data_IF_283469130295
#
_entry.id   IF_283469130295
#
_cell.length_a   1.000
_cell.length_b   1.000
_cell.length_c   1.000
_cell.angle_alpha   90.00
_cell.angle_beta   90.00
_cell.angle_gamma   90.00
#
_symmetry.space_group_name_H-M   'P 1'
#
loop_
_entity.id
_entity.type
_entity.pdbx_description
1 polymer ?
#
# COMPACT_ATOMS: atom_id res chain seq x y z
N UNK A 1 3.13 -27.80 9.24
CA UNK A 1 3.35 -26.55 8.79
C UNK A 1 4.60 -26.59 8.10
N UNK A 2 5.83 -26.10 7.81
CA UNK A 2 7.35 -26.26 7.24
C UNK A 2 7.49 -25.43 8.35
N UNK A 3 8.65 -25.72 9.51
CA UNK A 3 9.47 -26.13 10.22
C UNK A 3 10.09 -24.24 10.15
N UNK A 4 10.85 -23.82 9.02
CA UNK A 4 10.87 -22.61 9.05
C UNK A 4 9.58 -21.39 8.73
N UNK A 5 8.06 -21.41 8.12
CA UNK A 5 7.26 -20.98 8.21
C UNK A 5 6.71 -20.49 9.74
N UNK A 6 6.89 -21.92 10.78
CA UNK A 6 6.10 -21.20 11.82
C UNK A 6 7.21 -20.75 12.55
N UNK A 7 9.09 -21.31 12.24
CA UNK A 7 10.00 -19.97 12.64
C UNK A 7 9.74 -18.48 12.50
N UNK A 8 9.45 -18.24 11.14
CA UNK A 8 9.39 -17.15 10.43
C UNK A 8 8.56 -15.80 11.27
N UNK A 9 7.36 -16.74 11.01
CA UNK A 9 5.71 -16.28 12.07
C UNK A 9 6.04 -16.05 13.67
N UNK A 10 6.65 -16.74 14.28
CA UNK A 10 6.99 -16.73 15.58
C UNK A 10 7.90 -15.49 15.77
N UNK A 11 8.54 -15.45 15.14
CA UNK A 11 9.60 -14.14 15.42
C UNK A 11 8.46 -12.81 14.56
N UNK A 12 7.86 -13.04 13.81
CA UNK A 12 7.27 -11.83 13.08
C UNK A 12 5.87 -11.16 14.26
N UNK A 13 5.61 -12.23 15.07
CA UNK A 13 4.53 -11.81 16.13
C UNK A 13 5.07 -11.22 16.96
N UNK A 14 6.81 -11.43 17.71
CA UNK A 14 6.99 -10.67 18.58
C UNK A 14 7.34 -9.10 18.00
N UNK A 15 7.26 -8.96 17.07
CA UNK A 15 7.38 -7.46 16.45
C UNK A 15 5.92 -6.76 16.98
N UNK A 16 5.09 -6.80 18.04
CA UNK A 16 3.53 -6.64 18.73
C UNK A 16 3.12 -5.12 17.01
N UNK A 17 2.34 -6.16 16.64
CA UNK A 17 1.09 -5.69 15.18
C UNK A 17 0.56 -4.24 15.68
N UNK A 18 0.30 -3.72 16.86
CA UNK A 18 0.02 -2.50 17.26
C UNK A 18 0.63 -0.88 17.63
N UNK A 19 2.46 -1.67 17.21
CA UNK A 19 3.31 -0.57 18.16
C UNK A 19 3.46 0.61 16.64
N UNK A 20 2.88 1.48 16.58
CA UNK A 20 3.10 2.47 15.61
C UNK A 20 4.66 3.38 16.05
N UNK A 21 5.51 3.63 15.02
CA UNK A 21 6.43 4.21 15.40
C UNK A 21 6.55 4.99 13.88
N UNK A 22 6.05 6.55 13.83
CA UNK A 22 6.34 7.11 13.10
C UNK A 22 7.68 7.56 12.78
N UNK A 23 7.98 7.71 11.04
CA UNK A 23 9.65 7.93 10.72
C UNK A 23 9.78 6.98 9.70
N UNK A 24 10.71 7.43 9.09
CA UNK A 24 10.94 6.71 7.85
C UNK A 24 12.26 5.96 7.44
N UNK A 25 13.38 6.64 8.52
CA UNK A 25 14.34 6.55 8.75
C UNK A 25 14.53 5.01 8.73
N UNK A 26 14.37 3.95 9.73
CA UNK A 26 14.49 2.69 9.69
C UNK A 26 14.03 1.68 8.44
N UNK A 27 12.70 2.12 7.67
CA UNK A 27 12.33 1.38 6.52
C UNK A 27 13.81 2.27 5.95
N UNK A 28 13.67 3.28 5.09
CA UNK A 28 14.66 3.35 4.41
C UNK A 28 16.31 2.84 4.40
N UNK A 29 16.76 2.56 5.62
CA UNK A 29 17.89 1.88 6.08
C UNK A 29 17.88 0.46 5.87
N UNK A 30 16.36 0.01 5.91
CA UNK A 30 16.19 -1.42 5.84
C UNK A 30 16.21 -1.80 4.30
N UNK A 31 15.57 -1.22 3.45
CA UNK A 31 15.41 -0.90 2.25
C UNK A 31 17.13 -0.80 1.54
N UNK A 32 17.55 0.14 2.02
CA UNK A 32 18.96 0.37 1.02
C UNK A 32 19.84 -0.98 1.66
N UNK A 33 19.63 -1.62 2.79
CA UNK A 33 20.49 -3.06 3.21
C UNK A 33 19.83 -3.65 2.34
N UNK A 34 18.75 -4.08 1.65
CA UNK A 34 18.20 -4.57 1.10
C UNK A 34 18.69 -4.59 -0.59
N UNK A 35 19.08 -3.81 -0.82
CA UNK A 35 19.56 -3.04 -2.17
C UNK A 35 18.36 -1.99 -2.84
N UNK A 36 17.37 -1.46 -2.39
CA UNK A 36 16.20 -0.47 -2.65
C UNK A 36 15.41 -1.06 -3.44
N UNK A 37 14.83 -1.79 -3.62
CA UNK A 37 14.28 -3.23 -4.60
C UNK A 37 12.93 -2.24 -5.20
N UNK A 38 12.21 -1.09 -4.04
CA UNK A 38 11.12 -0.30 -4.20
C UNK A 38 11.51 0.69 -5.27
N UNK A 39 12.67 0.80 -5.70
CA UNK A 39 13.26 1.99 -6.91
C UNK A 39 12.72 0.81 -8.27
N UNK A 40 13.08 -0.17 -8.44
CA UNK A 40 12.57 -1.30 -10.06
C UNK A 40 11.31 -1.63 -9.54
N UNK A 41 10.28 -1.08 -8.98
CA UNK A 41 8.82 -0.69 -9.50
C UNK A 41 8.38 0.22 -9.73
N UNK A 42 7.18 -0.03 -10.61
CA UNK A 42 6.10 1.08 -10.93
C UNK A 42 5.39 0.80 -9.70
N UNK A 43 4.87 2.00 -9.18
CA UNK A 43 4.15 1.89 -7.62
C UNK A 43 2.80 2.74 -7.99
N UNK A 44 1.90 2.46 -7.41
CA UNK A 44 0.37 3.25 -7.24
C UNK A 44 0.22 2.75 -5.80
N UNK A 45 0.06 3.88 -5.21
CA UNK A 45 0.08 3.92 -3.80
C UNK A 45 -1.21 4.11 -3.60
N UNK A 46 -2.43 3.93 -2.32
CA UNK A 46 -3.14 4.05 -2.81
C UNK A 46 -3.83 4.21 -0.76
N UNK A 47 -3.83 5.52 -0.61
CA UNK A 47 -4.09 6.27 0.81
C UNK A 47 -5.96 6.89 0.73
N UNK A 48 -6.25 6.99 1.68
CA UNK A 48 -7.43 7.75 2.13
C UNK A 48 -7.88 7.35 3.33
N UNK A 49 -9.01 7.81 4.21
CA UNK A 49 -9.70 6.96 5.29
C UNK A 49 -10.36 6.01 4.91
N UNK A 50 -11.54 5.83 4.06
CA UNK A 50 -12.25 4.73 3.71
C UNK A 50 -11.93 4.38 2.25
N UNK A 51 -12.16 3.00 1.86
CA UNK A 51 -11.99 2.46 0.60
C UNK A 51 -10.94 2.02 -0.26
N UNK A 52 -9.59 2.28 0.62
CA UNK A 52 -8.27 1.96 0.65
C UNK A 52 -7.77 0.30 0.07
N UNK A 53 -8.47 -0.68 0.90
CA UNK A 53 -8.45 -2.04 0.44
C UNK A 53 -9.27 -2.42 -0.59
N UNK A 54 -10.51 -1.93 -1.11
CA UNK A 54 -11.43 -2.14 -1.89
C UNK A 54 -11.03 -1.65 -3.36
N UNK A 55 -10.72 -0.60 -3.39
CA UNK A 55 -9.89 0.29 -4.25
C UNK A 55 -8.69 -1.28 -4.84
N UNK A 56 -7.57 -1.23 -3.37
CA UNK A 56 -6.51 -2.27 -4.20
C UNK A 56 -6.96 -3.75 -4.82
N UNK A 57 -7.93 -4.18 -4.32
CA UNK A 57 -8.61 -5.38 -4.56
C UNK A 57 -8.75 -5.24 -6.06
N UNK A 58 -9.94 -4.06 -6.31
CA UNK A 58 -10.77 -4.43 -7.54
C UNK A 58 -9.55 -3.54 -8.90
N UNK A 59 -8.88 -2.95 -8.49
CA UNK A 59 -7.93 -2.55 -8.84
C UNK A 59 -7.01 -3.30 -9.20
N UNK A 60 -6.29 -4.41 -8.98
CA UNK A 60 -5.63 -5.63 -9.01
C UNK A 60 -6.70 -6.51 -9.73
N UNK A 61 -7.64 -6.47 -9.78
CA UNK A 61 -8.08 -7.98 -10.82
C UNK A 61 -8.60 -6.96 -11.91
N UNK A 62 -8.81 -5.77 -11.87
CA UNK A 62 -8.87 -5.08 -13.52
C UNK A 62 -7.69 -5.03 -14.70
N UNK A 63 -6.61 -4.66 -13.35
CA UNK A 63 -5.11 -4.92 -14.42
C UNK A 63 -5.24 -5.90 -14.74
N UNK A 64 -5.91 -7.16 -14.38
CA UNK A 64 -5.21 -8.71 -14.52
C UNK A 64 -5.39 -8.59 -15.83
N UNK A 65 -6.34 -8.21 -16.12
CA UNK A 65 -6.78 -8.49 -17.79
C UNK A 65 -6.08 -8.10 -18.57
N UNK A 66 -4.77 -7.30 -17.87
CA UNK A 66 -3.82 -7.21 -19.24
C UNK A 66 -2.59 -8.17 -18.86
N UNK A 67 -1.61 -8.37 -19.56
CA UNK A 67 -0.07 -8.71 -19.55
C UNK A 67 0.29 -8.28 -18.75
N UNK A 68 0.00 -8.06 -17.89
CA UNK A 68 0.82 -7.31 -16.82
C UNK A 68 1.08 -8.51 -15.77
N UNK A 69 2.27 -8.44 -15.09
CA UNK A 69 2.12 -8.88 -13.56
C UNK A 69 2.02 -7.68 -12.27
N UNK A 70 0.67 -8.17 -11.83
CA UNK A 70 0.61 -7.43 -10.54
C UNK A 70 0.85 -7.62 -9.40
N UNK A 71 1.81 -7.24 -8.12
CA UNK A 71 1.94 -7.23 -7.33
C UNK A 71 0.61 -6.07 -6.02
N UNK A 72 0.50 -6.64 -5.29
CA UNK A 72 -0.77 -6.25 -4.45
C UNK A 72 -0.38 -6.33 -2.62
N UNK A 73 -0.19 -5.40 -2.50
CA UNK A 73 0.11 -5.14 -0.89
C UNK A 73 -1.23 -4.56 -0.40
N UNK A 74 -2.15 -5.18 0.78
CA UNK A 74 -3.32 -4.68 1.52
C UNK A 74 -2.93 -4.90 2.55
N UNK A 75 -3.71 -4.22 3.71
CA UNK A 75 -3.59 -3.97 5.03
C UNK A 75 -4.82 -3.93 5.46
N UNK A 76 -6.01 -4.64 6.51
CA UNK A 76 -5.32 -5.70 7.43
C UNK A 76 -5.72 -7.25 6.61
N UNK A 77 -5.21 -8.29 7.07
CA UNK A 77 -5.69 -9.31 6.64
C UNK A 77 -6.79 -9.85 7.48
N UNK A 78 -7.40 -10.75 7.20
CA UNK A 78 -8.67 -11.03 7.82
C UNK A 78 -8.13 -12.81 8.53
N UNK A 79 -7.54 -13.45 7.84
CA UNK A 79 -7.61 -15.20 8.28
C UNK A 79 -5.49 -15.15 7.99
N UNK A 80 -4.96 -15.25 7.42
CA UNK A 80 -3.42 -15.01 7.08
C UNK A 80 -2.77 -13.86 6.90
N UNK A 81 -1.81 -13.68 7.64
CA UNK A 81 -0.82 -12.81 7.06
C UNK A 81 -0.29 -12.41 6.16
N UNK A 82 -0.39 -13.66 5.28
CA UNK A 82 0.14 -13.91 3.96
C UNK A 82 -0.82 -13.16 2.99
N UNK A 83 -1.97 -13.12 3.09
CA UNK A 83 -2.97 -12.65 2.30
C UNK A 83 -2.59 -10.66 1.74
N UNK A 84 -1.88 -10.13 2.45
CA UNK A 84 -1.74 -9.27 2.21
C UNK A 84 -0.69 -8.74 1.50
N UNK A 85 -0.29 -9.88 1.01
CA UNK A 85 1.13 -9.75 -0.22
C UNK A 85 0.33 -11.23 -1.25
N UNK A 86 -0.14 -10.78 -2.92
CA UNK A 86 -0.27 -11.50 -3.92
C UNK A 86 0.41 -10.63 -5.32
N UNK A 87 0.66 -11.76 -5.95
CA UNK A 87 0.83 -11.47 -7.12
C UNK A 87 -0.50 -11.96 -8.13
N UNK A 88 -1.25 -11.12 -8.67
CA UNK A 88 -2.33 -11.37 -9.20
C UNK A 88 -3.37 -11.97 -8.03
N UNK A 89 -4.19 -13.27 -8.46
CA UNK A 89 -4.84 -13.77 -7.58
C UNK A 89 -4.07 -14.62 -6.35
N UNK A 90 -2.68 -14.77 -7.03
CA UNK A 90 -2.05 -15.90 -6.15
C UNK A 90 -1.37 -15.56 -4.38
N UNK A 91 -1.68 -15.45 -3.67
CA UNK A 91 -1.17 -15.47 -2.42
C UNK A 91 0.20 -15.85 -1.88
N UNK A 92 0.89 -15.05 -1.64
CA UNK A 92 2.63 -15.77 -1.47
C UNK A 92 2.37 -16.77 -0.84
N UNK A 93 3.50 -18.15 -0.98
CA UNK A 93 3.44 -19.02 -0.89
C UNK A 93 4.26 -18.94 0.59
N UNK A 94 3.83 -20.20 1.44
CA UNK A 94 4.32 -20.13 2.88
C UNK A 94 5.79 -20.40 2.77
N UNK A 95 6.39 -21.17 1.49
CA UNK A 95 7.84 -21.33 1.47
C UNK A 95 8.51 -20.11 1.32
N UNK A 96 7.97 -19.02 -0.01
CA UNK A 96 8.46 -17.92 0.18
C UNK A 96 8.28 -16.53 1.11
N UNK A 97 7.25 -16.65 1.65
CA UNK A 97 7.06 -15.68 2.73
C UNK A 97 8.02 -16.01 3.90
N UNK A 98 8.17 -17.52 4.19
CA UNK A 98 9.12 -17.23 5.15
C UNK A 98 10.56 -17.44 4.44
N UNK A 99 10.81 -17.25 3.47
CA UNK A 99 12.32 -17.42 2.97
C UNK A 99 12.44 -16.03 2.70
N UNK A 100 11.37 -14.58 2.55
CA UNK A 100 11.42 -13.21 2.35
C UNK A 100 11.58 -12.90 3.79
N UNK A 101 11.07 -12.96 4.50
CA UNK A 101 11.04 -12.59 5.55
C UNK A 101 12.13 -12.95 6.64
N UNK A 102 12.62 -14.02 6.87
CA UNK A 102 13.91 -14.40 6.96
C UNK A 102 15.22 -13.49 6.82
N UNK A 103 14.93 -13.47 5.59
CA UNK A 103 16.18 -12.29 4.54
C UNK A 103 16.07 -10.84 5.89
N UNK A 104 14.68 -10.28 5.94
CA UNK A 104 14.43 -9.24 6.43
C UNK A 104 14.79 -9.11 7.85
N UNK A 105 14.76 -10.36 8.47
CA UNK A 105 14.85 -10.62 10.50
C UNK A 105 16.44 -10.34 9.57
N UNK A 106 17.46 -11.40 9.53
CA UNK A 106 18.97 -11.30 8.96
C UNK A 106 18.83 -9.82 8.92
N UNK A 107 18.71 -9.14 7.93
CA UNK A 107 19.28 -7.74 7.74
C UNK A 107 18.77 -6.86 8.97
N UNK A 108 17.71 -6.84 9.39
CA UNK A 108 17.73 -5.93 10.11
C UNK A 108 18.71 -6.25 11.77
N UNK A 109 18.78 -7.67 12.40
CA UNK A 109 19.60 -8.26 13.07
C UNK A 109 20.88 -7.89 13.42
N UNK A 110 21.68 -8.11 12.09
CA UNK A 110 22.96 -7.86 11.76
C UNK A 110 23.24 -6.11 11.79
N UNK A 111 22.17 -5.50 11.45
CA UNK A 111 22.89 -4.21 11.55
C UNK A 111 21.90 -2.92 12.51
N UNK A 112 21.05 -3.84 13.57
CA UNK A 112 21.05 -3.52 14.89
C UNK A 112 19.18 -2.53 14.75
N UNK A 113 18.97 -3.16 13.44
CA UNK A 113 17.24 -1.78 13.41
C UNK A 113 16.34 -2.98 14.01
N UNK A 114 15.70 -2.02 15.08
CA UNK A 114 14.55 -1.80 15.95
C UNK A 114 13.25 -1.75 14.46
N UNK A 115 12.98 -2.77 13.51
CA UNK A 115 11.96 -2.42 12.91
C UNK A 115 10.10 -2.92 13.56
N UNK A 116 9.29 -2.12 12.97
CA UNK A 116 8.28 -2.63 13.75
C UNK A 116 7.38 -3.79 12.62
N UNK A 117 6.42 -4.16 12.89
CA UNK A 117 5.61 -5.15 12.16
C UNK A 117 5.46 -5.10 10.57
N UNK A 118 4.89 -3.58 10.84
CA UNK A 118 4.71 -3.34 9.11
C UNK A 118 5.79 -2.71 8.43
N UNK A 119 6.30 -2.46 9.04
CA UNK A 119 7.63 -2.05 8.35
C UNK A 119 8.37 -3.03 7.29
N UNK A 120 8.40 -4.45 8.58
CA UNK A 120 8.55 -5.39 7.84
C UNK A 120 8.13 -6.16 6.74
N UNK A 121 6.79 -6.25 6.84
CA UNK A 121 5.93 -6.84 5.82
C UNK A 121 5.56 -5.83 4.91
N UNK A 122 6.15 -4.59 4.84
CA UNK A 122 6.19 -3.75 3.78
C UNK A 122 7.75 -3.90 2.58
N UNK A 123 8.56 -4.31 3.84
CA UNK A 123 9.79 -4.16 3.18
C UNK A 123 9.58 -5.83 2.58
N UNK A 124 9.15 -6.86 2.72
CA UNK A 124 9.11 -8.07 2.39
C UNK A 124 8.10 -7.71 1.14
N UNK A 125 7.37 -7.06 1.40
CA UNK A 125 6.82 -6.81 -0.37
C UNK A 125 7.28 -6.30 -1.24
N UNK A 126 8.14 -5.21 -0.82
CA UNK A 126 8.99 -4.77 -2.16
C UNK A 126 10.03 -5.48 -2.44
N UNK A 127 10.53 -5.83 -1.62
CA UNK A 127 11.56 -7.47 -2.15
C UNK A 127 11.16 -8.45 -2.46
N UNK A 128 9.98 -9.00 -2.75
CA UNK A 128 9.33 -9.89 -3.28
C UNK A 128 8.75 -9.86 -4.55
N UNK A 129 8.04 -8.51 -4.57
CA UNK A 129 7.41 -8.13 -5.67
C UNK A 129 8.72 -7.78 -6.68
N UNK A 130 9.64 -7.44 -6.72
CA UNK A 130 11.19 -6.84 -7.24
C UNK A 130 11.65 -8.32 -7.65
N UNK A 131 12.06 -9.42 -7.10
CA UNK A 131 12.08 -10.54 -6.87
C UNK A 131 11.36 -11.22 -8.18
N UNK A 132 10.14 -10.85 -8.13
CA UNK A 132 9.26 -11.56 -8.87
C UNK A 132 8.93 -10.76 -10.51
N UNK A 133 10.02 -9.79 -10.84
CA UNK A 133 9.48 -8.53 -11.99
C UNK A 133 8.29 -8.56 -11.68
N UNK A 134 7.59 -7.57 -11.23
CA UNK A 134 6.44 -7.24 -11.56
C UNK A 134 6.14 -6.20 -12.07
N UNK A 135 5.51 -5.87 -13.32
CA UNK A 135 5.20 -4.22 -13.70
C UNK A 135 4.82 -3.50 -13.19
N UNK A 136 3.56 -3.74 -12.11
CA UNK A 136 3.24 -3.05 -11.44
C UNK A 136 2.93 -3.55 -9.82
N UNK A 137 3.31 -2.29 -8.86
CA UNK A 137 3.05 -2.87 -7.47
C UNK A 137 1.95 -2.03 -6.98
N UNK A 138 0.77 -2.19 -6.40
CA UNK A 138 -0.18 -1.87 -5.56
C UNK A 138 -0.14 -1.68 -4.37
N UNK A 139 0.25 -0.98 -3.89
CA UNK A 139 0.49 -0.36 -2.73
C UNK A 139 -0.37 0.54 -1.33
N UNK A 140 -0.91 -0.36 -0.27
CA UNK A 140 -2.02 0.18 0.45
C UNK A 140 -1.14 0.82 1.60
N UNK A 141 -1.68 2.20 1.53
CA UNK A 141 -1.15 2.64 2.75
C UNK A 141 -1.80 2.59 4.11
N UNK A 142 -1.04 2.25 5.09
CA UNK A 142 -1.44 0.94 6.25
C UNK A 142 -2.26 2.33 7.22
N UNK A 143 -1.63 3.50 7.48
CA UNK A 143 -1.79 4.41 8.24
C UNK A 143 -1.23 5.92 7.96
N UNK A 144 -2.39 7.04 7.72
CA UNK A 144 -2.18 8.38 7.75
C UNK A 144 -1.37 8.52 5.92
N UNK A 145 0.07 8.76 5.73
CA UNK A 145 0.71 8.53 4.75
C UNK A 145 1.90 9.37 4.94
N UNK A 146 2.39 10.30 5.46
CA UNK A 146 3.90 10.70 5.52
C UNK A 146 4.67 9.87 5.85
N UNK A 147 4.30 9.23 7.14
CA UNK A 147 5.25 8.20 7.62
C UNK A 147 5.14 6.80 8.28
N UNK A 148 4.00 6.67 6.72
CA UNK A 148 3.58 5.28 6.50
C UNK A 148 4.96 4.36 5.88
N UNK A 149 4.95 2.90 6.44
CA UNK A 149 6.11 2.39 5.39
C UNK A 149 6.07 2.65 3.68
N UNK A 150 5.02 2.21 3.76
CA UNK A 150 4.80 2.39 2.41
C UNK A 150 5.52 3.61 1.33
N UNK A 151 5.57 5.10 2.02
CA UNK A 151 5.79 6.05 1.57
C UNK A 151 6.66 5.98 1.64
N UNK A 152 8.26 4.70 1.83
CA UNK A 152 9.96 4.63 1.09
C UNK A 152 10.02 4.77 -0.08
N UNK A 153 9.09 4.57 -0.89
CA UNK A 153 9.03 4.37 -2.43
C UNK A 153 8.91 5.89 -3.21
N UNK A 154 8.40 5.78 -4.10
CA UNK A 154 7.84 7.30 -4.87
C UNK A 154 6.70 6.46 -6.07
N UNK A 155 5.99 6.89 -5.33
CA UNK A 155 4.71 6.60 -6.53
C UNK A 155 4.51 7.09 -7.66
N UNK A 156 4.20 6.07 -8.85
CA UNK A 156 4.44 7.00 -10.29
C UNK A 156 2.30 7.55 -10.24
N UNK A 157 1.40 7.17 -9.64
CA UNK A 157 0.12 7.24 -9.38
C UNK A 157 -0.74 7.10 -7.81
N UNK A 158 -0.70 7.97 -6.92
CA UNK A 158 -1.28 8.08 -5.64
C UNK A 158 -2.89 8.39 -6.01
N UNK A 159 -3.30 7.13 -5.57
CA UNK A 159 -4.73 7.38 -5.34
C UNK A 159 -5.17 7.96 -3.92
N UNK A 160 -5.78 8.81 -3.50
CA UNK A 160 -6.31 9.61 -2.34
C UNK A 160 -7.50 9.35 -2.61
N UNK A 161 -8.13 7.97 -1.74
CA UNK A 161 -9.55 7.67 -1.66
C UNK A 161 -10.74 8.72 -1.40
N UNK A 162 -10.87 8.41 0.29
CA UNK A 162 -12.21 9.32 0.94
C UNK A 162 -11.43 9.83 1.53
N UNK A 163 -11.91 11.35 2.46
CA UNK A 163 -10.89 11.96 3.45
C UNK A 163 -12.08 11.80 4.25
N UNK A 164 -11.65 11.96 5.59
CA UNK A 164 -12.71 11.78 7.17
C UNK A 164 -11.73 11.57 8.13
N UNK A 165 -12.92 11.71 9.12
CA UNK A 165 -11.78 11.53 10.70
C UNK A 165 -11.36 10.20 10.99
N UNK A 166 -10.03 9.72 11.34
CA UNK A 166 -9.42 8.34 11.42
C UNK A 166 -8.39 8.99 11.78
N UNK A 167 -8.01 8.25 12.93
CA UNK A 167 -6.57 7.99 13.79
C UNK A 167 -6.41 9.46 14.53
N UNK A 168 -7.44 9.91 14.43
CA UNK A 168 -7.40 11.69 15.70
C UNK A 168 -5.99 11.68 16.75
N UNK A 169 -5.77 10.35 17.24
CA UNK A 169 -4.41 10.76 18.07
C UNK A 169 -3.51 10.52 17.66
N UNK A 170 -3.20 10.12 16.12
CA UNK A 170 -1.97 10.27 15.28
C UNK A 170 -1.84 11.29 14.56
N UNK A 171 -2.92 11.85 13.17
CA UNK A 171 -3.09 12.18 12.10
C UNK A 171 -3.91 13.68 12.70
N UNK A 172 -4.18 13.88 13.54
CA UNK A 172 -4.91 15.03 13.90
C UNK A 172 -6.36 14.90 14.60
N UNK A 173 -7.24 16.15 14.54
CA UNK A 173 -8.37 16.23 14.86
C UNK A 173 -9.55 16.77 14.21
N UNK A 174 -8.32 17.47 12.88
CA UNK A 174 -9.68 18.07 11.51
C UNK A 174 -8.77 17.36 10.86
N UNK A 175 -9.77 17.52 9.78
CA UNK A 175 -9.75 16.96 8.23
C UNK A 175 -8.42 18.01 7.51
N UNK A 176 -8.38 19.31 7.81
CA UNK A 176 -7.20 19.68 6.91
C UNK A 176 -5.87 18.88 7.61
N UNK A 177 -5.81 18.65 8.49
CA UNK A 177 -4.94 17.69 9.42
C UNK A 177 -4.41 16.71 8.68
N UNK A 178 -5.44 15.80 8.61
CA UNK A 178 -5.89 14.76 7.74
C UNK A 178 -5.31 14.49 6.57
N UNK A 179 -5.75 15.65 5.80
CA UNK A 179 -5.30 15.86 4.64
C UNK A 179 -4.12 16.37 3.98
N UNK A 180 -3.38 17.56 4.84
CA UNK A 180 -2.43 17.13 4.86
C UNK A 180 -1.08 16.24 5.39
N UNK A 181 -1.45 15.34 6.21
CA UNK A 181 -0.82 13.65 6.23
C UNK A 181 -0.93 12.56 5.37
N UNK A 182 -2.41 12.56 4.75
CA UNK A 182 -2.83 11.97 3.97
C UNK A 182 -2.16 11.89 2.21
N UNK A 183 -1.66 13.19 1.99
CA UNK A 183 -1.13 13.62 0.85
C UNK A 183 0.34 13.42 0.45
N UNK A 184 0.46 13.08 1.16
CA UNK A 184 2.38 13.21 1.47
C UNK A 184 3.04 11.86 0.70
N UNK A 185 2.22 11.42 0.63
CA UNK A 185 2.05 10.26 -0.72
C UNK A 185 2.46 10.53 -1.94
N UNK A 186 1.96 11.61 -2.15
CA UNK A 186 1.67 12.35 -3.55
C UNK A 186 3.33 12.66 -3.96
N UNK A 187 4.10 12.63 -4.67
CA UNK A 187 5.70 13.42 -5.60
C UNK A 187 4.97 14.00 -6.60
N UNK A 188 6.34 15.27 -6.74
CA UNK A 188 6.21 15.40 -7.76
C UNK A 188 5.81 15.48 -9.51
N UNK A 189 6.32 14.20 -9.79
CA UNK A 189 6.04 13.88 -10.78
C UNK A 189 4.79 12.98 -11.13
N UNK A 190 3.93 12.79 -9.97
CA UNK A 190 2.86 11.40 -9.81
C UNK A 190 1.75 12.29 -10.23
N UNK A 191 0.45 11.16 -10.96
CA UNK A 191 -0.50 11.72 -11.26
C UNK A 191 -1.28 11.40 -10.31
N UNK A 192 -2.31 12.16 -9.69
CA UNK A 192 -2.92 12.56 -8.14
C UNK A 192 -4.28 11.58 -9.11
N UNK A 193 -4.56 10.76 -8.10
CA UNK A 193 -6.73 10.69 -8.68
C UNK A 193 -7.00 10.70 -6.95
N UNK A 194 -8.42 11.53 -7.16
CA UNK A 194 -8.73 11.99 -5.69
C UNK A 194 -10.01 12.09 -5.70
N UNK A 195 -10.87 11.45 -4.60
CA UNK A 195 -12.35 11.43 -4.22
C UNK A 195 -12.54 12.80 -3.31
N UNK A 196 -11.31 13.61 -2.76
CA UNK A 196 -11.48 14.64 -1.85
C UNK A 196 -12.39 15.98 -2.80
N UNK A 197 -13.24 16.84 -2.05
CA UNK A 197 -13.96 18.31 -2.28
C UNK A 197 -12.67 18.74 -2.19
N UNK A 198 -12.43 19.34 -3.71
CA UNK A 198 -11.71 20.75 -4.43
C UNK A 198 -10.94 21.71 -3.03
N UNK A 199 -11.64 21.87 -2.39
CA UNK A 199 -11.59 22.73 -0.82
C UNK A 199 -10.26 22.07 -0.39
N UNK A 200 -9.91 20.72 -0.87
CA UNK A 200 -8.93 20.17 -0.07
C UNK A 200 -7.62 19.68 -1.04
N UNK A 201 -8.08 19.82 -2.60
CA UNK A 201 -6.53 20.24 -3.10
C UNK A 201 -5.37 20.98 -2.81
N UNK A 202 -5.35 21.89 -1.98
CA UNK A 202 -4.85 23.30 -1.75
C UNK A 202 -3.84 22.12 -0.90
N UNK A 203 -3.74 20.74 0.01
CA UNK A 203 -3.08 20.38 0.56
C UNK A 203 -2.46 18.76 -0.35
N UNK A 204 -2.38 19.01 -1.13
CA UNK A 204 -1.72 17.81 -2.40
C UNK A 204 -0.46 18.51 -3.20
N UNK A 205 0.44 18.25 -2.21
CA UNK A 205 1.85 19.00 -3.07
C UNK A 205 1.71 18.73 -4.84
N UNK A 206 2.52 19.85 -5.07
CA UNK A 206 2.88 19.87 -6.81
C UNK A 206 2.58 18.41 -7.23
N UNK A 207 2.02 18.12 -8.19
CA UNK A 207 2.02 16.41 -8.76
C UNK A 207 2.05 17.11 -10.49
N UNK A 208 2.63 16.11 -11.41
CA UNK A 208 2.10 16.35 -12.62
C UNK A 208 0.65 16.17 -13.13
N UNK A 209 -0.54 15.85 -12.67
CA UNK A 209 -1.67 15.94 -12.89
C UNK A 209 -2.82 15.84 -11.81
N UNK A 210 -3.71 16.30 -11.06
CA UNK A 210 -5.16 15.58 -10.47
C UNK A 210 -5.84 15.46 -11.54
N UNK A 211 -6.66 14.27 -11.00
CA UNK A 211 -7.69 13.79 -11.64
C UNK A 211 -8.87 13.52 -10.65
N UNK A 212 -9.58 13.75 -11.03
CA UNK A 212 -10.81 14.00 -9.57
C UNK A 212 -11.95 12.35 -10.37
N UNK A 213 -12.56 11.80 -9.09
CA UNK A 213 -13.37 10.51 -9.41
C UNK A 213 -13.86 10.31 -7.99
N UNK A 214 -15.50 10.18 -7.91
CA UNK A 214 -16.37 10.03 -6.94
C UNK A 214 -16.53 8.88 -6.14
N UNK A 215 -15.69 7.76 -6.58
CA UNK A 215 -16.69 6.26 -6.26
C UNK A 215 -14.85 5.36 -7.26
N UNK A 216 -15.09 4.38 -6.53
CA UNK A 216 -14.18 3.74 -7.11
C UNK A 216 -13.94 2.97 -8.40
N UNK A 217 -14.79 2.51 -8.79
CA UNK A 217 -14.83 2.48 -10.89
C UNK A 217 -14.19 3.76 -11.49
N UNK A 218 -14.78 4.74 -10.77
CA UNK A 218 -13.95 6.24 -11.62
C UNK A 218 -12.68 6.44 -10.86
N UNK A 219 -12.00 6.09 -9.89
CA UNK A 219 -10.50 5.79 -9.43
C UNK A 219 -9.73 4.93 -10.09
N UNK A 220 -10.26 3.85 -10.67
CA UNK A 220 -9.96 2.63 -11.08
C UNK A 220 -10.03 2.97 -12.86
N UNK A 221 -10.61 3.71 -13.19
CA UNK A 221 -10.80 4.03 -15.11
C UNK A 221 -9.98 5.31 -14.92
N UNK A 222 -9.78 6.04 -14.33
CA UNK A 222 -8.92 7.05 -14.08
C UNK A 222 -7.38 6.55 -14.23
N UNK A 223 -6.98 5.43 -13.40
CA UNK A 223 -5.92 4.24 -13.19
C UNK A 223 -5.40 4.12 -14.37
N UNK A 224 -6.41 3.10 -15.25
CA UNK A 224 -6.02 2.66 -16.30
C UNK A 224 -5.59 3.49 -17.14
N UNK A 225 -6.53 4.32 -17.63
CA UNK A 225 -6.08 5.41 -18.43
C UNK A 225 -5.09 6.28 -18.37
N UNK A 226 -4.33 6.61 -17.28
CA UNK A 226 -3.39 6.93 -17.07
C UNK A 226 -2.09 6.13 -17.48
N UNK A 227 -2.32 4.62 -17.02
CA UNK A 227 -1.35 3.40 -17.48
C UNK A 227 -2.18 3.08 -18.88
N UNK A 228 -2.47 3.68 -19.89
CA UNK A 228 -2.74 3.81 -21.22
C UNK A 228 -3.42 1.96 -21.22
N UNK A 229 -4.37 1.48 -20.49
CA UNK A 229 -4.64 0.35 -20.85
C UNK A 229 -6.68 0.36 -20.96
N UNK A 230 -6.61 0.22 -22.26
CA UNK A 230 -8.14 0.24 -22.51
C UNK A 230 -8.99 -0.80 -22.10
N UNK A 231 -9.04 -0.92 -20.89
CA UNK A 231 -9.74 -2.17 -20.04
C UNK A 231 -10.83 -1.15 -19.76
N UNK A 232 -12.15 -1.90 -19.24
CA UNK A 232 -13.22 -1.70 -18.00
C UNK A 232 -12.83 -2.05 -16.55
N UNK A 233 -13.23 -1.48 -15.77
CA UNK A 233 -12.80 -1.37 -14.06
C UNK A 233 -14.24 -2.63 -13.85
N UNK A 234 -13.40 -3.66 -13.40
CA UNK A 234 -13.75 -4.72 -12.52
C UNK A 234 -14.23 -3.87 -10.95
N UNK A 235 -15.48 -4.21 -11.04
CA UNK A 235 -15.87 -3.97 -9.72
C UNK A 235 -16.61 -4.83 -8.76
N UNK A 236 -16.28 -5.33 -7.83
CA UNK A 236 -16.63 -7.09 -6.93
C UNK A 236 -16.66 -6.14 -5.32
N UNK A 237 -17.79 -6.78 -5.01
CA UNK A 237 -17.83 -6.70 -3.53
C UNK A 237 -16.96 -7.89 -2.68
N UNK A 238 -15.92 -7.24 -1.56
CA UNK A 238 -14.95 -7.89 -1.40
C UNK A 238 -15.82 -8.63 0.14
N UNK A 239 -15.72 -9.94 0.60
CA UNK A 239 -16.36 -10.83 1.54
C UNK A 239 -15.27 -10.47 2.64
N UNK A 240 -16.13 -9.92 4.13
CA UNK A 240 -15.84 -9.52 5.05
C UNK A 240 -14.95 -8.51 5.23
N UNK A 241 -15.26 -7.50 4.26
CA UNK A 241 -14.80 -6.10 4.32
C UNK A 241 -16.51 -5.38 4.35
N UNK A 242 -17.12 -5.19 5.50
CA UNK A 242 -18.05 -4.55 5.56
C UNK A 242 -17.85 -2.86 5.15
N UNK A 243 -17.46 -2.10 3.73
CA UNK A 243 -17.34 -0.97 4.12
C UNK A 243 -18.79 -0.53 4.01
N UNK A 244 -19.45 0.65 4.58
CA UNK A 244 -20.82 0.82 5.18
C UNK A 244 -21.27 1.44 3.38
N UNK A 245 -21.84 1.16 2.63
CA UNK A 245 -22.15 2.09 1.18
C UNK A 245 -21.80 3.34 1.59
N UNK A 246 -21.07 4.02 1.27
CA UNK A 246 -20.92 5.36 1.20
C UNK A 246 -22.09 6.16 -0.25
N UNK A 247 -23.13 5.95 0.41
CA UNK A 247 -24.24 6.90 -0.46
C UNK A 247 -23.96 8.32 -0.19
N UNK A 248 -22.79 8.94 -1.24
CA UNK A 248 -23.00 9.90 -1.70
C UNK A 248 -24.38 10.47 -2.64
N UNK A 249 -25.08 10.99 -1.71
CA UNK A 249 -26.36 11.70 -1.96
C UNK A 249 -25.68 13.70 -2.43
#
# INVERSE_FOLDING_TARGET
MSKEYGKALFWLNELNQNKIKPGLERIKKLMNLAGNPQNELRIIAVGGTNAKGSTCFNLNHTLMQTNKKIGCFTSPHIHSVRERIKIGNNIISKKEFATYLLKIKMLSEQNNLRITYFETLTALAYVYFSSKNVDYAIMEIGLGGEWDAVNVADAEIAILTTLGLDHVDYLGDSLEKIAATKAKIVRKNATVITGWDEKYHQYIPESKKIIKGLKIADWIKACTEVLEFSIEPIIMDIPGRQEKHLNFT
#
